data_IF_364056787480
#
_entry.id   IF_364056787480
#
_cell.length_a   1.000
_cell.length_b   1.000
_cell.length_c   1.000
_cell.angle_alpha   90.00
_cell.angle_beta   90.00
_cell.angle_gamma   90.00
#
_symmetry.space_group_name_H-M   'P 1'
#
loop_
_entity.id
_entity.type
_entity.pdbx_description
1 polymer ?
#
# COMPACT_ATOMS: atom_id res chain seq x y z
N UNK A 1 -1.01 8.28 20.54
CA UNK A 1 -1.10 7.41 19.46
C UNK A 1 -2.36 8.07 18.70
N UNK A 2 -2.26 9.09 18.14
CA UNK A 2 -3.46 9.84 17.14
C UNK A 2 -3.49 8.82 16.31
N UNK A 3 -4.97 8.00 16.17
CA UNK A 3 -5.87 7.18 15.24
C UNK A 3 -5.64 8.34 14.15
N UNK A 4 -4.94 8.45 12.78
CA UNK A 4 -5.10 9.37 11.96
C UNK A 4 -7.06 8.99 11.20
N UNK A 5 -8.38 9.74 11.32
CA UNK A 5 -9.35 9.15 10.97
C UNK A 5 -9.60 8.97 10.34
N UNK A 6 -8.64 9.84 8.88
CA UNK A 6 -8.44 9.24 7.21
C UNK A 6 -8.23 8.63 6.16
N UNK A 7 -8.38 6.75 7.34
CA UNK A 7 -7.69 5.84 6.26
C UNK A 7 -8.65 5.57 5.36
N UNK A 8 -7.98 5.51 3.97
CA UNK A 8 -8.69 5.10 2.89
C UNK A 8 -8.82 3.51 2.66
N UNK A 9 -10.00 2.71 2.19
CA UNK A 9 -9.31 1.03 1.90
C UNK A 9 -9.93 1.30 0.41
N UNK A 10 -8.72 0.64 -0.20
CA UNK A 10 -8.61 0.77 -1.57
C UNK A 10 -8.30 -1.31 -1.75
N UNK A 11 -9.83 -1.93 -2.41
CA UNK A 11 -9.97 -2.93 -3.03
C UNK A 11 -9.43 -3.31 -4.53
N UNK A 12 -8.58 -3.66 -4.62
CA UNK A 12 -8.11 -4.27 -6.18
C UNK A 12 -8.20 -5.83 -6.31
N UNK A 13 -8.44 -5.95 -7.46
CA UNK A 13 -8.81 -7.47 -8.23
C UNK A 13 -6.95 -7.77 -9.38
N UNK A 14 -6.29 -8.54 -8.15
CA UNK A 14 -4.91 -8.93 -8.52
C UNK A 14 -5.16 -10.26 -9.97
N UNK A 15 -4.31 -9.94 -10.95
CA UNK A 15 -3.63 -11.33 -11.78
C UNK A 15 -3.78 -12.43 -11.02
N UNK A 16 -3.70 -13.54 -11.16
CA UNK A 16 -3.09 -15.04 -10.53
C UNK A 16 -2.33 -15.22 -10.05
N UNK A 17 -1.10 -14.39 -11.32
CA UNK A 17 0.73 -14.46 -11.35
C UNK A 17 0.44 -13.23 -10.05
N UNK A 18 0.29 -12.24 -9.78
CA UNK A 18 0.57 -11.51 -8.36
C UNK A 18 -0.05 -11.82 -7.41
N UNK A 19 -1.02 -12.56 -7.54
CA UNK A 19 -1.96 -13.24 -6.22
C UNK A 19 -0.98 -14.29 -5.48
N UNK A 20 -0.62 -15.07 -6.55
CA UNK A 20 0.66 -16.16 -6.36
C UNK A 20 1.64 -15.60 -5.21
N UNK A 21 2.15 -14.57 -5.52
CA UNK A 21 2.87 -13.64 -5.18
C UNK A 21 2.60 -13.78 -3.77
N UNK A 22 1.67 -13.13 -3.58
CA UNK A 22 1.51 -12.40 -2.33
C UNK A 22 1.28 -13.65 -1.41
N UNK A 23 0.59 -15.08 -2.20
CA UNK A 23 1.12 -16.25 -0.86
C UNK A 23 1.48 -16.66 -0.74
N UNK A 24 2.75 -16.83 -1.70
CA UNK A 24 4.40 -17.61 -1.22
C UNK A 24 4.97 -16.35 -0.01
N UNK A 25 4.84 -15.23 0.01
CA UNK A 25 5.04 -14.40 0.45
C UNK A 25 4.89 -14.60 1.79
N UNK A 26 4.06 -14.89 2.26
CA UNK A 26 3.08 -15.24 3.51
C UNK A 26 4.18 -16.14 4.67
N UNK A 27 5.04 -17.09 3.98
CA UNK A 27 5.39 -18.20 4.58
C UNK A 27 6.92 -17.49 5.05
N UNK A 28 7.48 -16.41 4.10
CA UNK A 28 8.38 -15.71 4.60
C UNK A 28 8.29 -14.65 5.34
N UNK A 29 6.98 -13.71 5.18
CA UNK A 29 7.19 -12.77 6.45
C UNK A 29 6.62 -12.59 7.35
N UNK A 30 6.14 -13.74 7.57
CA UNK A 30 5.27 -14.89 8.64
C UNK A 30 4.00 -13.27 8.42
N UNK A 31 3.42 -12.76 8.00
CA UNK A 31 1.78 -11.63 7.42
C UNK A 31 1.17 -12.31 7.07
N UNK A 32 -0.19 -12.29 7.76
CA UNK A 32 -1.31 -12.35 6.66
C UNK A 32 -0.83 -12.11 4.80
N UNK A 33 -1.88 -12.64 4.29
CA UNK A 33 -1.61 -12.22 2.75
C UNK A 33 -2.24 -10.70 2.79
N UNK A 34 -3.05 -9.87 3.28
CA UNK A 34 -3.53 -8.86 3.25
C UNK A 34 -2.49 -7.65 3.89
N UNK A 35 -1.97 -8.06 5.21
CA UNK A 35 -0.81 -7.17 6.05
C UNK A 35 0.26 -7.31 5.07
N UNK A 36 0.66 -8.51 3.77
CA UNK A 36 1.77 -8.22 2.72
C UNK A 36 1.59 -7.29 1.82
N UNK A 37 0.12 -7.51 1.40
CA UNK A 37 -0.15 -6.12 0.19
C UNK A 37 -0.43 -4.78 0.54
N UNK A 38 -1.09 -4.71 2.08
CA UNK A 38 -0.65 -3.64 2.45
C UNK A 38 0.59 -2.81 2.66
N UNK A 39 1.79 -3.89 3.26
CA UNK A 39 3.37 -3.29 3.11
C UNK A 39 3.73 -3.14 2.19
N UNK A 40 3.48 -3.62 1.26
CA UNK A 40 4.06 -3.40 -0.85
C UNK A 40 3.03 -2.53 -0.60
N UNK A 41 2.38 -2.28 -0.93
CA UNK A 41 1.24 -0.83 -1.22
C UNK A 41 1.82 0.71 -0.46
N UNK A 42 2.11 0.18 0.77
CA UNK A 42 2.74 1.46 1.57
C UNK A 42 4.06 1.64 1.10
N UNK A 43 4.72 0.89 1.05
CA UNK A 43 6.33 0.82 0.14
C UNK A 43 6.97 1.69 -0.76
N UNK A 44 5.30 1.07 -2.11
CA UNK A 44 5.31 1.19 -3.37
C UNK A 44 4.93 3.11 -3.37
N UNK A 45 4.15 3.40 -2.50
CA UNK A 45 3.91 4.70 -2.28
C UNK A 45 5.22 5.53 -1.96
N UNK A 46 5.70 4.96 -0.60
CA UNK A 46 6.62 5.48 -0.36
C UNK A 46 8.31 6.21 -1.56
N UNK A 47 8.26 5.03 -1.52
CA UNK A 47 9.47 5.14 -2.84
C UNK A 47 8.95 5.74 -4.67
N UNK A 48 7.80 5.59 -4.69
CA UNK A 48 7.15 6.26 -5.88
C UNK A 48 5.52 7.21 -5.84
N UNK A 49 5.41 7.10 -4.89
CA UNK A 49 4.38 8.38 -4.74
C UNK A 49 4.72 9.95 -5.25
N UNK A 50 3.99 10.70 -5.63
CA UNK A 50 4.72 11.52 -5.95
C UNK A 50 3.77 12.77 -5.25
N UNK A 51 4.40 13.36 -4.16
CA UNK A 51 3.27 14.34 -3.57
C UNK A 51 2.97 15.32 -3.99
N UNK A 52 1.99 15.23 -4.84
CA UNK A 52 0.83 16.70 -5.68
C UNK A 52 0.57 17.68 -5.14
N UNK A 53 0.75 18.09 -4.02
CA UNK A 53 0.55 19.11 -3.04
C UNK A 53 1.24 20.63 -4.28
N UNK A 54 0.52 20.68 -4.90
CA UNK A 54 0.25 21.81 -5.62
C UNK A 54 0.80 23.05 -5.09
N UNK A 55 2.41 23.60 -4.84
CA UNK A 55 2.47 24.89 -4.27
C UNK A 55 1.01 26.02 -4.10
N UNK A 56 0.38 26.25 -3.05
CA UNK A 56 -0.27 26.69 -3.04
C UNK A 56 0.55 28.31 -3.43
N UNK A 57 0.14 28.70 -4.70
CA UNK A 57 0.80 29.88 -5.18
C UNK A 57 0.15 31.12 -4.11
N UNK A 58 0.98 31.54 -3.05
CA UNK A 58 1.00 32.94 -2.28
C UNK A 58 1.39 33.86 -3.26
N UNK A 59 0.00 34.23 -4.36
CA UNK A 59 0.46 35.96 -5.03
C UNK A 59 0.03 36.68 -4.31
#
# INVERSE_FOLDING_TARGET
MTKNPNGTHVNVKLSEKHNRVLEQSKTHSKRTKRAEAQARLEHHLDLFGVNWEVPKNNR
#
